data_IF_087992340284
#
_entry.id   IF_087992340284
#
_cell.length_a   1.000
_cell.length_b   1.000
_cell.length_c   1.000
_cell.angle_alpha   90.00
_cell.angle_beta   90.00
_cell.angle_gamma   90.00
#
_symmetry.space_group_name_H-M   'P 1'
#
loop_
_entity.id
_entity.type
_entity.pdbx_description
1 polymer ?
#
# COMPACT_ATOMS: atom_id res chain seq x y z
N UNK A 1 -0.50 -15.98 3.84
CA UNK A 1 -1.17 -14.83 2.12
C UNK A 1 0.44 -14.15 1.84
N UNK A 2 0.81 -14.25 0.42
CA UNK A 2 2.15 -13.90 -0.31
C UNK A 2 1.94 -12.26 0.11
N UNK A 3 3.03 -11.50 -0.08
CA UNK A 3 3.11 -10.02 0.34
C UNK A 3 2.23 -8.98 -1.11
N UNK A 4 2.55 -9.73 -2.08
CA UNK A 4 1.65 -8.79 -2.95
C UNK A 4 0.02 -8.83 -3.02
N UNK A 5 -0.25 -10.66 -2.57
CA UNK A 5 -1.93 -10.50 -2.33
C UNK A 5 -2.13 -9.74 -1.31
N UNK A 6 -1.70 -9.84 -0.31
CA UNK A 6 -2.00 -8.85 0.62
C UNK A 6 -1.78 -7.26 0.76
N UNK A 7 -1.00 -7.06 0.18
CA UNK A 7 -0.86 -5.62 -0.88
C UNK A 7 -2.49 -5.35 -2.02
N UNK A 8 -3.00 -5.94 -2.66
CA UNK A 8 -3.66 -5.94 -3.32
C UNK A 8 -4.87 -5.89 -2.72
N UNK A 9 -5.28 -7.06 -1.62
CA UNK A 9 -6.27 -7.05 -0.80
C UNK A 9 -6.79 -5.42 -0.14
N UNK A 10 -5.34 -5.31 0.56
CA UNK A 10 -5.00 -3.72 1.11
C UNK A 10 -5.47 -2.37 -0.04
N UNK A 11 -5.23 -2.43 -1.04
CA UNK A 11 -5.57 -1.63 -1.62
C UNK A 11 -7.10 -1.34 -2.14
N UNK A 12 -7.60 -2.52 -2.77
CA UNK A 12 -9.22 -2.81 -2.71
C UNK A 12 -9.95 -2.38 -1.48
N UNK A 13 -9.51 -2.38 -0.07
CA UNK A 13 -10.22 -1.65 1.03
C UNK A 13 -10.16 -0.58 0.73
N UNK A 14 -9.21 -0.06 0.30
CA UNK A 14 -8.81 1.79 0.68
C UNK A 14 -9.61 2.20 -0.78
N UNK A 15 -9.21 2.06 -1.99
CA UNK A 15 -9.40 2.15 -3.08
C UNK A 15 -10.84 3.14 -3.55
N UNK A 16 -12.06 2.57 -2.96
CA UNK A 16 -13.21 2.77 -2.58
C UNK A 16 -13.57 4.65 -1.72
N UNK A 17 -12.05 4.61 -1.16
CA UNK A 17 -12.71 6.15 -0.07
C UNK A 17 -11.20 6.52 -0.47
N UNK A 18 -10.24 6.28 -1.19
CA UNK A 18 -9.01 7.59 -1.50
C UNK A 18 -9.16 8.32 -2.48
N UNK A 19 -8.76 9.12 -2.09
CA UNK A 19 -8.87 9.98 -3.25
C UNK A 19 -7.30 9.94 -4.32
N UNK A 20 -7.17 10.54 -5.11
CA UNK A 20 -6.32 10.48 -6.66
C UNK A 20 -4.99 10.38 -5.72
N UNK A 21 -3.99 11.18 -5.21
CA UNK A 21 -2.94 11.32 -4.42
C UNK A 21 -2.53 10.16 -3.47
N UNK A 22 -3.41 9.35 -3.01
CA UNK A 22 -3.44 7.95 -1.96
C UNK A 22 -3.53 6.82 -3.22
N UNK A 23 -4.27 6.91 -4.51
CA UNK A 23 -4.19 6.00 -5.52
C UNK A 23 -3.19 6.24 -6.12
N UNK A 24 -2.43 7.33 -6.83
CA UNK A 24 -1.24 7.11 -7.12
C UNK A 24 0.16 6.77 -6.18
N UNK A 25 -0.06 7.05 -5.15
CA UNK A 25 1.02 6.69 -3.98
C UNK A 25 1.16 4.50 -3.72
N UNK A 26 0.30 4.32 -3.93
CA UNK A 26 -0.09 3.05 -3.83
C UNK A 26 0.47 2.04 -5.20
N UNK A 27 -0.08 3.08 -6.10
CA UNK A 27 0.62 2.01 -7.63
C UNK A 27 2.07 2.18 -7.83
N UNK A 28 2.22 3.22 -7.49
CA UNK A 28 4.05 3.61 -7.38
C UNK A 28 4.67 2.38 -6.31
N UNK A 29 3.72 2.22 -5.15
CA UNK A 29 4.53 1.25 -4.56
C UNK A 29 4.10 0.18 -4.58
N UNK A 30 3.36 -0.32 -5.34
CA UNK A 30 2.71 -1.51 -6.02
C UNK A 30 4.24 -1.90 -6.63
N UNK A 31 4.23 -0.90 -7.90
CA UNK A 31 5.61 -1.18 -8.73
C UNK A 31 6.70 -1.46 -8.11
N UNK A 32 7.21 -0.67 -7.05
CA UNK A 32 8.38 -1.40 -6.24
C UNK A 32 7.90 -2.50 -5.68
N UNK A 33 7.00 -2.93 -5.15
CA UNK A 33 6.85 -3.79 -4.55
C UNK A 33 7.36 -5.46 -5.37
N UNK A 34 6.87 -5.06 -6.69
CA UNK A 34 7.40 -6.19 -7.49
C UNK A 34 8.76 -6.02 -8.27
N UNK A 35 9.53 -5.61 -8.10
CA UNK A 35 11.08 -5.44 -7.74
C UNK A 35 11.46 -5.62 -6.97
N UNK A 36 11.55 -6.27 -5.45
CA UNK A 36 11.99 -6.67 -4.36
C UNK A 36 11.30 -7.99 -4.62
N UNK A 37 13.12 -9.02 -4.32
CA UNK A 37 13.05 -10.78 -4.73
C UNK A 37 12.99 -11.25 -3.72
N UNK A 38 13.00 -10.69 -2.06
CA UNK A 38 12.54 -10.88 -1.15
C UNK A 38 11.54 -11.01 -0.38
N UNK A 39 10.90 -12.09 -0.02
CA UNK A 39 9.18 -12.18 0.29
C UNK A 39 9.69 -11.97 1.90
N UNK A 40 10.88 -11.77 2.59
CA UNK A 40 10.08 -11.50 3.82
C UNK A 40 10.19 -9.89 3.54
N UNK A 41 11.22 -9.24 2.78
CA UNK A 41 11.50 -7.92 2.50
C UNK A 41 10.52 -7.13 1.94
N UNK A 42 9.47 -8.03 0.98
CA UNK A 42 8.13 -7.69 0.47
C UNK A 42 7.23 -7.06 1.82
N UNK A 43 6.98 -8.23 2.59
CA UNK A 43 6.08 -8.50 3.94
C UNK A 43 6.24 -6.93 4.51
N UNK A 44 7.63 -6.69 4.70
CA UNK A 44 8.52 -5.81 5.59
C UNK A 44 7.43 -3.81 4.92
N UNK A 45 7.78 -4.08 3.89
CA UNK A 45 7.17 -3.08 2.49
C UNK A 45 6.24 -2.86 2.69
N UNK A 46 5.33 -4.32 3.05
CA UNK A 46 4.00 -3.96 2.44
C UNK A 46 3.53 -4.11 3.96
N UNK A 47 3.87 -4.04 5.26
CA UNK A 47 3.52 -3.47 6.13
C UNK A 47 4.20 -2.01 6.41
N UNK A 48 4.81 -1.17 6.06
CA UNK A 48 4.87 0.04 5.82
C UNK A 48 4.42 0.79 5.18
N UNK A 49 3.99 0.63 3.71
CA UNK A 49 3.24 1.52 2.79
C UNK A 49 1.78 1.39 3.29
N UNK A 50 1.52 0.20 4.22
CA UNK A 50 -0.17 0.58 4.72
C UNK A 50 -0.22 1.09 5.90
N UNK A 51 1.03 1.27 6.43
CA UNK A 51 1.02 2.55 7.92
C UNK A 51 0.67 3.98 7.12
N UNK A 52 2.04 4.09 6.05
CA UNK A 52 1.81 5.43 5.32
C UNK A 52 0.66 5.99 4.95
N UNK A 53 0.23 4.76 4.07
CA UNK A 53 -1.69 5.13 3.75
C UNK A 53 -2.48 5.03 4.37
N UNK A 54 -2.11 4.81 5.63
CA UNK A 54 -3.55 4.97 6.87
C UNK A 54 -3.04 6.16 6.92
N UNK A 55 -1.76 6.85 7.43
CA UNK A 55 -1.89 8.22 7.67
C UNK A 55 -1.80 9.18 7.00
N UNK A 56 -1.45 9.00 5.78
CA UNK A 56 -2.38 9.89 4.53
C UNK A 56 -4.03 10.26 4.74
N UNK A 57 -4.51 9.11 4.90
CA UNK A 57 -5.90 8.99 4.79
C UNK A 57 -6.54 9.82 6.55
N UNK A 58 -5.74 10.04 7.47
CA UNK A 58 -5.86 10.64 8.45
C UNK A 58 -5.80 11.71 8.76
N UNK A 59 -4.79 12.65 8.15
CA UNK A 59 -4.49 13.63 7.62
C UNK A 59 -5.44 14.64 7.39
N UNK A 60 -5.95 14.04 6.17
CA UNK A 60 -7.03 14.65 5.32
C UNK A 60 -8.38 14.65 6.19
N UNK A 61 -9.04 13.98 7.49
CA UNK A 61 -9.88 14.40 8.00
C UNK A 61 -9.59 14.90 8.99
N UNK A 62 -8.69 15.60 9.24
CA UNK A 62 -8.49 16.98 10.72
C UNK A 62 -8.27 18.01 9.73
#
# INVERSE_FOLDING_TARGET
>A
MPALETFDWFMNQIEPRSHEGVRKYLEEQRQYLLNIRNENERRRFVEEVMLEARAMLQERKN
#
